data_IF_657107679373
#
_entry.id   IF_657107679373
#
_cell.length_a   1.000
_cell.length_b   1.000
_cell.length_c   1.000
_cell.angle_alpha   90.00
_cell.angle_beta   90.00
_cell.angle_gamma   90.00
#
_symmetry.space_group_name_H-M   'P 1'
#
loop_
_entity.id
_entity.type
_entity.pdbx_description
1 polymer ?
#
# COMPACT_ATOMS: atom_id res chain seq x y z
N UNK A 1 -15.37 4.26 -16.65
CA UNK A 1 -16.17 5.52 -16.45
C UNK A 1 -15.29 6.34 -15.71
N UNK A 2 -15.39 7.97 -15.48
CA UNK A 2 -14.87 8.89 -14.78
C UNK A 2 -14.62 8.32 -13.20
N UNK A 3 -14.56 7.61 -12.61
CA UNK A 3 -14.96 7.59 -10.96
C UNK A 3 -13.92 6.40 -10.29
N UNK A 4 -12.63 6.05 -11.46
CA UNK A 4 -11.46 5.03 -10.94
C UNK A 4 -10.23 5.54 -10.71
N UNK A 5 -9.85 5.11 -9.81
CA UNK A 5 -8.13 6.37 -10.00
C UNK A 5 -7.23 5.84 -10.91
N UNK A 6 -6.26 6.40 -11.52
CA UNK A 6 -5.36 5.69 -11.97
C UNK A 6 -5.04 4.09 -12.33
N UNK A 7 -4.47 4.01 -13.47
CA UNK A 7 -4.13 2.65 -14.06
C UNK A 7 -2.76 2.28 -13.58
N UNK A 8 -2.78 1.09 -12.14
CA UNK A 8 -1.38 0.63 -11.74
C UNK A 8 -0.85 0.16 -12.10
N UNK A 9 0.44 -0.31 -11.71
CA UNK A 9 1.68 -1.53 -12.38
C UNK A 9 0.81 -2.53 -12.61
N UNK A 10 -0.53 -3.31 -11.60
CA UNK A 10 -1.28 -4.26 -11.85
C UNK A 10 -1.76 -4.39 -13.43
N UNK A 11 -2.13 -3.33 -14.09
CA UNK A 11 -2.96 -2.59 -14.84
C UNK A 11 -4.53 -2.96 -14.61
N UNK A 12 -4.71 -2.35 -13.05
CA UNK A 12 -6.06 -2.11 -12.69
C UNK A 12 -5.64 -0.41 -12.12
N UNK A 13 -7.30 -0.03 -11.63
CA UNK A 13 -7.70 0.99 -11.41
C UNK A 13 -6.95 1.22 -9.90
N UNK A 14 -6.27 2.53 -8.99
CA UNK A 14 -6.29 2.20 -7.88
C UNK A 14 -7.04 3.04 -6.83
N UNK A 15 -7.52 2.14 -6.08
CA UNK A 15 -8.18 2.79 -4.81
C UNK A 15 -7.54 3.30 -3.88
N UNK A 16 -8.67 5.03 -3.58
CA UNK A 16 -7.54 5.63 -2.52
C UNK A 16 -7.59 5.07 -1.06
N UNK A 17 -6.73 5.01 -0.58
CA UNK A 17 -6.24 4.79 0.88
C UNK A 17 -6.79 2.60 0.66
N UNK A 18 -6.59 2.01 -0.33
CA UNK A 18 -6.62 0.85 -0.17
C UNK A 18 -5.58 0.00 -1.45
N UNK A 19 -4.99 0.75 -2.20
CA UNK A 19 -4.39 0.28 -3.04
C UNK A 19 -2.59 1.20 -2.54
N UNK A 20 -1.28 0.03 -3.13
CA UNK A 20 -0.19 0.58 -2.85
C UNK A 20 1.10 0.35 -3.54
N UNK A 21 1.87 0.87 -4.16
CA UNK A 21 3.15 0.67 -4.63
C UNK A 21 4.03 -0.28 -3.76
N UNK A 22 4.52 -1.28 -3.86
CA UNK A 22 5.80 -2.07 -3.64
C UNK A 22 7.22 -2.73 -4.81
N UNK A 23 8.10 -3.27 -3.86
CA UNK A 23 9.05 -3.96 -4.56
C UNK A 23 8.83 -5.17 -5.48
N UNK A 24 8.17 -5.06 -6.82
CA UNK A 24 7.81 -6.43 -7.16
C UNK A 24 8.81 -7.08 -7.49
N UNK A 25 9.54 -7.22 -7.28
CA UNK A 25 10.73 -8.17 -7.06
C UNK A 25 10.47 -9.02 -6.25
N UNK A 26 9.91 -8.58 -4.64
CA UNK A 26 9.58 -9.04 -3.79
C UNK A 26 8.36 -9.66 -3.75
N UNK A 27 7.35 -8.50 -3.99
CA UNK A 27 6.03 -9.30 -3.49
C UNK A 27 5.27 -9.02 -4.82
N UNK A 28 4.18 -10.28 -4.93
CA UNK A 28 3.37 -10.43 -6.28
C UNK A 28 2.30 -9.28 -6.00
N UNK A 29 1.89 -8.68 -7.19
CA UNK A 29 0.53 -7.71 -7.25
C UNK A 29 -0.76 -8.36 -6.83
N UNK A 30 -1.58 -8.08 -6.04
CA UNK A 30 -2.80 -8.58 -5.76
C UNK A 30 -2.58 -8.59 -3.62
N UNK A 31 -1.36 -9.10 -3.66
CA UNK A 31 -0.78 -9.10 -2.27
C UNK A 31 -1.30 -8.44 -1.16
N UNK A 32 -2.37 -9.10 0.25
CA UNK A 32 -2.74 -7.59 0.52
C UNK A 32 -2.02 -7.90 1.84
N UNK A 33 -1.62 -6.46 2.12
CA UNK A 33 -0.49 -5.83 3.39
C UNK A 33 -1.72 -5.47 4.12
N UNK A 34 -1.24 -5.51 5.85
CA UNK A 34 -1.63 -4.86 6.99
C UNK A 34 -0.13 -4.27 6.74
N UNK A 35 -0.65 -3.03 6.91
CA UNK A 35 0.34 -1.61 6.84
C UNK A 35 -0.27 -0.99 8.59
N UNK A 36 0.69 -0.99 9.58
CA UNK A 36 0.56 -0.69 10.71
C UNK A 36 1.45 0.14 11.52
N UNK A 37 0.77 1.72 10.78
CA UNK A 37 1.55 2.93 11.45
C UNK A 37 0.78 4.18 11.92
N UNK A 38 1.13 4.77 13.03
CA UNK A 38 0.87 5.73 13.28
C UNK A 38 1.28 7.27 11.96
N UNK A 39 -0.31 7.26 11.41
CA UNK A 39 -0.04 8.27 10.24
C UNK A 39 -0.92 9.53 10.18
N UNK A 40 -1.31 9.85 11.97
CA UNK A 40 -2.35 10.93 12.62
C UNK A 40 -1.76 11.72 12.19
N UNK A 41 -0.49 12.21 11.81
CA UNK A 41 0.26 13.27 11.77
C UNK A 41 0.57 13.98 10.48
N UNK A 42 0.11 12.71 9.15
CA UNK A 42 -0.61 12.90 8.15
C UNK A 42 -1.90 13.77 8.26
N UNK A 43 -2.42 13.55 9.10
CA UNK A 43 -4.19 14.13 9.33
C UNK A 43 -4.43 12.76 9.14
N UNK A 44 -4.09 11.36 9.08
CA UNK A 44 -5.09 10.06 8.51
C UNK A 44 -5.03 9.49 9.62
N UNK A 45 -6.34 9.10 10.46
CA UNK A 45 -6.74 8.71 11.29
C UNK A 45 -6.34 9.69 12.95
N UNK A 46 -6.72 8.94 13.82
CA UNK A 46 -6.97 9.59 15.15
C UNK A 46 -6.02 8.70 16.23
N UNK A 47 -4.79 8.22 15.57
CA UNK A 47 -3.22 7.20 16.96
C UNK A 47 -3.32 6.34 15.73
N UNK A 48 -2.22 5.16 16.16
CA UNK A 48 -2.03 4.15 15.87
C UNK A 48 -2.81 3.23 15.13
N UNK A 49 -3.01 3.29 13.80
CA UNK A 49 -3.64 2.29 13.57
C UNK A 49 -3.38 1.62 12.23
N UNK A 50 -3.80 0.44 12.03
CA UNK A 50 -3.44 -0.23 10.77
C UNK A 50 -4.41 -0.35 9.70
N UNK A 51 -3.94 -0.60 8.40
CA UNK A 51 -4.87 -0.18 7.40
C UNK A 51 -4.50 -1.50 6.26
N UNK A 52 -5.55 -2.29 5.70
CA UNK A 52 -5.19 -3.06 5.18
C UNK A 52 -5.37 -2.45 3.41
N UNK A 53 -4.06 -2.59 2.79
CA UNK A 53 -3.81 -2.34 1.32
C UNK A 53 -3.31 -3.38 0.55
N UNK A 54 -3.86 -3.07 -1.21
CA UNK A 54 -3.83 -4.55 -1.74
C UNK A 54 -2.18 -3.80 -2.72
N UNK A 55 -1.16 -4.91 -2.64
CA UNK A 55 0.01 -4.39 -3.64
C UNK A 55 -0.53 -4.22 -5.00
N UNK A 56 -0.98 -3.06 -6.11
CA UNK A 56 -1.61 -2.81 -7.60
C UNK A 56 -0.57 -1.93 -7.86
N UNK A 57 0.91 -1.72 -7.14
CA UNK A 57 1.50 -0.60 -8.43
C UNK A 57 2.98 -0.44 -7.55
N UNK A 58 3.62 -0.05 -8.42
CA UNK A 58 5.05 -0.40 -8.35
C UNK A 58 6.33 1.10 -8.61
N UNK A 59 7.09 1.36 -8.01
CA UNK A 59 7.67 2.60 -8.53
C UNK A 59 9.19 1.80 -8.28
N UNK A 60 10.42 2.99 -9.14
CA UNK A 60 11.72 2.34 -9.25
C UNK A 60 12.42 2.81 -7.76
N UNK A 61 11.63 4.09 -6.86
CA UNK A 61 12.11 3.92 -5.99
C UNK A 61 11.70 3.46 -4.66
N UNK A 62 10.91 2.45 -4.93
CA UNK A 62 10.00 1.23 -3.78
C UNK A 62 10.43 0.02 -3.69
N UNK A 63 11.86 -0.06 -3.34
CA UNK A 63 12.72 -0.93 -2.92
C UNK A 63 12.64 -1.65 -1.32
N UNK A 64 13.00 -3.24 -1.65
CA UNK A 64 12.64 -3.48 -0.07
C UNK A 64 11.40 -4.08 0.36
N UNK A 65 11.90 -5.31 1.65
CA UNK A 65 10.59 -6.22 1.97
C UNK A 65 9.47 -5.27 2.63
N UNK A 66 9.66 -4.42 3.10
CA UNK A 66 8.40 -3.62 3.95
C UNK A 66 8.95 -2.01 3.68
N UNK A 67 8.85 -1.88 2.41
CA UNK A 67 9.03 -0.35 1.69
C UNK A 67 7.48 -0.25 0.77
N UNK A 68 7.03 0.72 1.35
CA UNK A 68 5.39 1.05 0.21
C UNK A 68 5.34 2.45 -0.24
N UNK A 69 4.35 2.67 -1.05
CA UNK A 69 4.16 4.21 -1.44
C UNK A 69 2.93 4.17 -0.93
N UNK A 70 1.92 4.40 -0.47
CA UNK A 70 0.04 4.60 0.02
C UNK A 70 -0.24 5.50 -1.55
N UNK A 71 -1.14 4.69 -2.07
CA UNK A 71 -2.40 5.70 -2.91
C UNK A 71 -3.22 6.55 -2.11
N UNK A 72 -2.95 7.50 -1.55
CA UNK A 72 -3.47 8.66 -0.80
C UNK A 72 -4.63 9.19 -1.64
N UNK A 73 -5.07 9.18 -2.94
CA UNK A 73 -6.13 9.46 -3.68
C UNK A 73 -5.60 10.71 -5.17
N UNK A 74 -6.57 11.31 -5.68
CA UNK A 74 -5.99 12.06 -6.72
C UNK A 74 -6.37 13.67 -6.66
N UNK A 75 -5.48 14.56 -6.76
CA UNK A 75 -5.74 15.81 -7.04
C UNK A 75 -4.92 16.63 -5.43
N UNK A 76 -5.38 17.83 -5.54
CA UNK A 76 -3.91 18.71 -4.57
C UNK A 76 -3.76 18.26 -3.27
N UNK A 77 -4.86 18.22 -2.75
CA UNK A 77 -5.64 17.54 -1.48
C UNK A 77 -4.39 15.95 -1.17
N UNK A 78 -5.08 15.53 -2.04
CA UNK A 78 -4.23 14.14 -1.89
C UNK A 78 -2.83 14.12 -1.94
N UNK A 79 -2.23 14.95 -2.51
CA UNK A 79 -0.98 15.36 -3.00
C UNK A 79 -0.27 15.75 -1.90
N UNK A 80 -1.01 16.80 -0.52
CA UNK A 80 -0.52 17.36 0.38
C UNK A 80 -0.52 16.14 1.57
N UNK A 81 -1.90 15.79 1.66
CA UNK A 81 -1.20 14.25 2.48
C UNK A 81 -0.29 13.90 2.44
N UNK A 82 -0.24 13.15 1.25
CA UNK A 82 0.77 12.08 0.84
C UNK A 82 2.14 12.58 0.95
N UNK A 83 3.29 13.93 0.65
CA UNK A 83 3.61 14.70 1.08
C UNK A 83 3.88 14.10 2.35
N UNK A 84 3.44 14.48 3.32
CA UNK A 84 3.36 14.52 4.64
C UNK A 84 3.97 13.19 5.38
N UNK A 85 3.79 11.85 4.30
CA UNK A 85 4.00 10.69 5.18
C UNK A 85 5.49 9.90 4.94
N UNK A 86 6.21 10.39 5.91
CA UNK A 86 7.32 9.43 6.21
C UNK A 86 7.21 8.97 7.23
N UNK A 87 6.53 7.62 7.58
CA UNK A 87 6.41 6.74 8.90
C UNK A 87 7.42 6.02 8.67
N UNK A 88 7.89 5.05 9.82
CA UNK A 88 8.08 3.61 9.89
C UNK A 88 6.80 2.81 10.08
N UNK A 89 6.78 2.03 9.23
CA UNK A 89 5.66 0.55 9.17
C UNK A 89 6.24 -0.40 9.31
N UNK A 90 5.05 -0.96 10.38
CA UNK A 90 5.17 -2.66 10.42
C UNK A 90 4.07 -3.31 9.54
N UNK A 91 4.91 -4.13 8.64
CA UNK A 91 4.15 -4.62 7.27
C UNK A 91 4.10 -5.90 7.93
N UNK A 92 2.37 -6.45 7.44
CA UNK A 92 2.44 -7.74 7.48
C UNK A 92 1.11 -8.53 6.62
N UNK A 93 2.20 -9.43 6.01
CA UNK A 93 1.37 -9.87 4.80
C UNK A 93 1.19 -11.22 5.16
N UNK A 94 -0.34 -10.72 4.26
CA UNK A 94 -1.73 -11.77 4.75
C UNK A 94 -1.56 -13.03 2.78
N UNK A 95 -0.65 -14.22 3.51
CA UNK A 95 -0.92 -15.09 2.69
C UNK A 95 -2.01 -16.05 2.80
N UNK A 96 -2.88 -16.43 1.59
CA UNK A 96 -3.82 -17.31 1.34
C UNK A 96 -3.17 -18.98 2.10
N UNK A 97 -4.25 -19.31 3.34
CA UNK A 97 -3.96 -20.64 3.97
C UNK A 97 -2.99 -21.49 2.92
N UNK A 98 -3.39 -22.38 1.84
CA UNK A 98 -2.80 -23.01 0.88
C UNK A 98 -1.67 -22.97 0.59
N UNK A 99 -1.00 -21.60 0.42
CA UNK A 99 -0.13 -21.09 0.34
C UNK A 99 1.13 -20.86 1.35
N UNK A 100 0.47 -20.41 2.42
CA UNK A 100 1.32 -20.24 3.29
C UNK A 100 1.78 -21.95 4.27
N UNK A 101 1.17 -22.94 3.45
CA UNK A 101 1.37 -24.10 4.25
C UNK A 101 2.21 -24.60 3.67
N UNK A 102 2.73 -24.25 1.72
CA UNK A 102 3.83 -24.91 1.65
C UNK A 102 5.26 -23.99 1.76
N UNK A 103 4.91 -22.96 2.19
CA UNK A 103 6.34 -21.90 2.65
C UNK A 103 7.05 -22.51 3.87
N UNK A 104 5.54 -23.05 4.96
CA UNK A 104 6.78 -23.34 6.68
C UNK A 104 6.90 -24.90 6.68
N UNK A 105 7.12 -25.47 5.46
CA UNK A 105 7.89 -26.75 5.61
C UNK A 105 8.72 -26.76 4.77
#
# INVERSE_FOLDING_TARGET
GPAAGPIGGQGVALTPMHSMAIDRNIWPYGTPIWIASDLSSAGLGSGPTGRLMIAQDTGSAIVGPARGDLFVGSGDRAGEIAGLIRHSARFIVLAPLGIAAYGAA
#
